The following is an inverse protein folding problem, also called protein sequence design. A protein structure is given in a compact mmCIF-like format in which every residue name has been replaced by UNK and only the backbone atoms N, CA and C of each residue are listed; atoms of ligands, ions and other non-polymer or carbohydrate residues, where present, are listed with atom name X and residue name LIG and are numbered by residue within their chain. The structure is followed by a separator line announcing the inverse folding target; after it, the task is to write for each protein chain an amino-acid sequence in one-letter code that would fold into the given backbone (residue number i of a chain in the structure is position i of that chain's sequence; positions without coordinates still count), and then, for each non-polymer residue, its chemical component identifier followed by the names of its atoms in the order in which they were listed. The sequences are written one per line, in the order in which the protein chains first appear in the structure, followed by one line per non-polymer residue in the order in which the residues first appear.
data_IF_627544340605
#
_entry.id   IF_627544340605
#
_cell.length_a   1.000
_cell.length_b   1.000
_cell.length_c   1.000
_cell.angle_alpha   90.00
_cell.angle_beta   90.00
_cell.angle_gamma   90.00
#
_symmetry.space_group_name_H-M   'P 1'
#
loop_
_entity.id
_entity.type
_entity.pdbx_description
1 polymer ?
#
# COMPACT_ATOMS: atom_id res chain seq x y z
N UNK A 1 63.09 11.90 71.54
CA UNK A 1 62.64 10.78 71.29
C UNK A 1 61.64 10.68 70.51
N UNK A 2 61.84 9.39 69.76
CA UNK A 2 61.09 8.31 68.90
C UNK A 2 59.92 9.30 67.63
N UNK A 3 60.53 9.46 66.15
CA UNK A 3 59.81 9.08 65.33
C UNK A 3 58.40 8.95 65.03
N UNK A 4 57.54 9.54 63.78
CA UNK A 4 57.84 9.06 62.61
C UNK A 4 56.60 9.99 61.95
N UNK A 5 56.69 10.41 60.62
CA UNK A 5 56.14 9.76 59.51
C UNK A 5 56.02 10.97 58.31
N UNK A 6 56.33 10.22 57.05
CA UNK A 6 56.66 10.97 55.74
C UNK A 6 54.83 11.32 55.35
N UNK A 7 55.21 12.31 53.75
CA UNK A 7 54.49 12.42 53.07
C UNK A 7 53.08 13.67 52.65
N UNK A 8 52.45 14.27 51.87
CA UNK A 8 53.12 13.76 50.91
C UNK A 8 51.93 15.41 50.06
N UNK A 9 52.84 15.29 48.98
CA UNK A 9 52.12 16.72 47.52
C UNK A 9 50.62 16.88 47.35
N UNK A 10 50.46 17.66 47.19
CA UNK A 10 49.07 18.42 46.83
C UNK A 10 49.42 19.06 45.58
N UNK A 11 48.89 18.78 44.48
CA UNK A 11 48.81 19.73 43.10
C UNK A 11 47.47 19.65 42.87
N UNK A 12 46.22 21.07 43.26
CA UNK A 12 45.35 21.37 42.81
C UNK A 12 45.64 21.59 40.79
N UNK A 13 44.72 20.87 40.31
CA UNK A 13 44.33 20.53 38.98
C UNK A 13 43.01 20.93 38.79
N UNK A 14 42.70 22.38 38.75
CA UNK A 14 41.25 22.95 37.53
C UNK A 14 40.62 22.12 36.83
N UNK A 15 39.99 21.38 36.75
CA UNK A 15 39.09 21.01 35.59
C UNK A 15 38.19 21.89 35.21
N UNK A 16 38.23 22.21 33.90
CA UNK A 16 37.49 22.59 33.27
C UNK A 16 36.29 21.71 32.57
N UNK A 17 35.04 22.10 33.14
CA UNK A 17 33.72 21.03 32.68
C UNK A 17 33.45 21.97 31.00
N UNK A 18 33.74 21.53 30.26
CA UNK A 18 32.85 21.70 28.75
C UNK A 18 31.67 21.21 28.43
N UNK A 19 30.04 21.55 28.98
CA UNK A 19 29.09 20.89 29.18
C UNK A 19 29.05 20.57 27.57
N UNK A 20 29.07 19.63 27.03
CA UNK A 20 27.93 19.25 26.17
C UNK A 20 26.67 18.80 25.92
N UNK A 21 26.11 20.08 25.57
CA UNK A 21 24.95 19.92 25.20
C UNK A 21 24.59 19.62 24.01
N UNK A 22 23.69 18.14 23.91
CA UNK A 22 23.57 17.42 22.44
C UNK A 22 23.09 18.29 21.65
N UNK A 23 22.73 18.88 20.50
CA UNK A 23 22.20 19.46 20.05
C UNK A 23 20.60 18.73 19.87
N UNK A 24 19.70 19.16 20.71
CA UNK A 24 18.08 18.73 20.45
C UNK A 24 18.05 19.06 19.37
N UNK A 25 17.72 17.89 18.06
CA UNK A 25 17.23 17.94 17.38
C UNK A 25 15.66 17.44 17.48
N UNK A 26 15.46 18.70 17.42
CA UNK A 26 13.87 18.88 17.37
C UNK A 26 12.91 18.29 16.58
N UNK A 27 12.38 17.41 17.50
CA UNK A 27 11.36 16.41 16.64
C UNK A 27 10.77 17.02 15.24
N UNK A 28 11.34 16.81 14.55
CA UNK A 28 10.83 17.22 13.01
C UNK A 28 11.13 15.97 11.97
N UNK A 29 9.95 15.17 12.82
CA UNK A 29 9.43 13.53 11.96
C UNK A 29 8.94 12.79 12.83
N UNK A 30 7.53 13.33 11.73
CA UNK A 30 6.09 12.41 12.11
C UNK A 30 5.25 12.89 10.76
N UNK A 31 6.05 13.95 10.05
CA UNK A 31 4.72 13.81 9.03
C UNK A 31 4.35 13.25 7.81
N UNK A 32 5.10 12.10 7.63
CA UNK A 32 4.20 10.98 6.60
C UNK A 32 4.42 9.53 7.60
N UNK A 33 3.27 9.60 7.93
CA UNK A 33 3.55 7.93 8.41
C UNK A 33 3.74 6.63 7.17
N UNK A 34 3.57 7.30 6.30
CA UNK A 34 3.47 6.40 5.09
C UNK A 34 5.17 6.66 4.34
N UNK A 35 5.67 5.79 4.07
CA UNK A 35 7.37 5.71 3.53
C UNK A 35 7.80 4.94 2.44
N UNK A 36 6.89 4.64 1.44
CA UNK A 36 7.41 3.30 0.54
C UNK A 36 7.62 5.01 -0.68
N UNK A 37 8.68 4.93 -1.90
CA UNK A 37 8.81 5.53 -2.50
C UNK A 37 8.99 5.30 -3.84
N UNK A 38 9.44 3.67 -4.20
CA UNK A 38 9.48 3.11 -5.62
C UNK A 38 7.88 3.18 -6.07
N UNK A 39 8.31 3.50 -7.42
CA UNK A 39 7.17 3.32 -7.84
C UNK A 39 7.10 2.29 -9.21
N UNK A 40 8.49 1.41 -9.47
CA UNK A 40 8.60 0.52 -10.26
C UNK A 40 8.57 -1.02 -9.28
N UNK A 41 8.83 -0.87 -7.96
CA UNK A 41 8.51 -1.98 -7.10
C UNK A 41 7.60 -2.02 -5.71
N UNK A 42 6.52 -2.88 -5.54
CA UNK A 42 5.31 -2.72 -4.59
C UNK A 42 6.08 -2.58 -3.07
N UNK A 43 5.73 -2.09 -2.54
CA UNK A 43 5.74 -2.18 -0.94
C UNK A 43 5.71 -3.44 -0.80
N UNK A 44 6.94 -3.92 0.36
CA UNK A 44 6.82 -5.05 0.91
C UNK A 44 5.83 -5.30 1.98
N UNK A 45 5.27 -4.48 2.91
CA UNK A 45 4.04 -4.25 3.28
C UNK A 45 3.29 -3.37 3.44
N UNK A 46 1.82 -3.43 3.93
CA UNK A 46 0.59 -2.37 4.16
C UNK A 46 0.04 -2.36 5.22
N UNK A 47 -0.36 -1.05 6.15
CA UNK A 47 -1.16 -1.09 7.33
C UNK A 47 -1.78 -1.06 7.29
N UNK A 48 -3.27 -1.92 7.25
CA UNK A 48 -4.54 -2.21 7.07
C UNK A 48 -4.82 -2.00 8.21
N UNK A 49 -5.94 -0.54 8.58
CA UNK A 49 -6.76 -0.41 9.57
C UNK A 49 -8.30 -1.61 9.65
N UNK A 50 -8.31 -2.59 10.79
CA UNK A 50 -9.10 -3.55 10.89
C UNK A 50 -10.42 -3.09 12.18
N UNK A 51 -11.34 -2.40 10.94
CA UNK A 51 -12.28 -2.05 11.56
C UNK A 51 -13.19 -2.90 13.00
N UNK A 52 -13.50 -3.97 12.82
CA UNK A 52 -14.27 -4.67 13.31
C UNK A 52 -13.29 -5.17 14.70
N UNK A 53 -12.19 -4.84 14.99
CA UNK A 53 -11.02 -5.04 15.46
C UNK A 53 -10.26 -3.55 15.94
N UNK A 54 -10.89 -3.01 15.84
CA UNK A 54 -10.74 -1.34 16.06
C UNK A 54 -8.88 -1.31 16.17
N UNK A 55 -8.20 -2.00 15.15
CA UNK A 55 -6.71 -1.75 15.08
C UNK A 55 -5.60 -2.27 13.76
N UNK A 56 -4.84 -1.38 13.47
CA UNK A 56 -4.32 -1.26 12.52
C UNK A 56 -3.23 -2.61 12.74
N UNK A 57 -3.07 -3.25 11.54
CA UNK A 57 -2.27 -4.67 11.47
C UNK A 57 -1.48 -4.03 9.90
N UNK A 58 -0.45 -4.93 10.06
CA UNK A 58 0.66 -4.34 8.99
C UNK A 58 0.44 -6.20 8.76
N UNK A 59 0.83 -6.24 7.32
CA UNK A 59 0.50 -7.21 6.51
C UNK A 59 1.18 -7.51 5.55
N UNK A 60 1.71 -8.34 4.71
CA UNK A 60 2.69 -8.58 3.75
C UNK A 60 1.99 -8.06 2.24
N UNK A 61 2.52 -7.33 1.24
CA UNK A 61 1.54 -7.00 0.27
C UNK A 61 0.83 -7.87 -0.77
N UNK A 62 1.83 -8.66 -0.41
CA UNK A 62 1.21 -9.89 -2.01
C UNK A 62 0.36 -10.41 -1.34
N UNK A 63 0.43 -10.69 0.28
CA UNK A 63 -0.91 -11.15 0.71
C UNK A 63 -2.17 -10.77 0.79
N UNK A 64 -1.60 -9.27 1.26
CA UNK A 64 -3.06 -8.59 0.94
C UNK A 64 -3.62 -8.47 -0.30
N UNK A 65 -2.83 -8.28 -1.31
CA UNK A 65 -3.67 -8.06 -2.85
C UNK A 65 -4.43 -9.47 -3.10
N UNK A 66 -3.98 -10.70 -2.65
CA UNK A 66 -4.25 -11.56 -2.75
C UNK A 66 -6.06 -11.69 -1.53
N UNK A 67 -5.79 -11.54 -0.62
CA UNK A 67 -6.90 -10.92 0.25
C UNK A 67 -8.43 -10.33 -0.84
N UNK A 68 -7.42 -9.31 -0.93
CA UNK A 68 -8.65 -8.22 -1.55
C UNK A 68 -9.54 -8.72 -2.61
N UNK A 69 -8.60 -9.30 -3.55
CA UNK A 69 -8.57 -10.11 -4.78
C UNK A 69 -10.07 -10.84 -4.13
N UNK A 70 -9.77 -11.91 -3.27
CA UNK A 70 -10.87 -12.72 -2.80
C UNK A 70 -12.20 -12.69 -2.12
N UNK A 71 -11.99 -10.88 -1.57
CA UNK A 71 -13.08 -10.10 -1.05
C UNK A 71 -14.07 -9.74 -1.99
N UNK A 72 -13.41 -9.32 -2.92
CA UNK A 72 -13.72 -7.82 -4.08
C UNK A 72 -14.26 -8.51 -5.56
N UNK A 73 -13.41 -9.20 -6.09
CA UNK A 73 -13.73 -10.36 -7.01
C UNK A 73 -13.50 -11.71 -7.10
N UNK A 74 -14.92 -11.84 -7.42
CA UNK A 74 -15.37 -13.67 -7.15
C UNK A 74 -14.59 -14.44 -8.57
N UNK A 75 -13.96 -15.71 -8.49
CA UNK A 75 -13.56 -16.65 -8.91
C UNK A 75 -13.71 -17.04 -10.14
N UNK A 76 -15.00 -16.60 -10.56
CA UNK A 76 -15.95 -16.64 -12.15
C UNK A 76 -15.64 -15.82 -12.69
N UNK A 77 -15.07 -14.94 -12.34
CA UNK A 77 -14.60 -13.58 -13.81
C UNK A 77 -13.50 -13.73 -14.26
N UNK A 78 -13.72 -13.64 -15.60
CA UNK A 78 -13.20 -14.35 -16.66
C UNK A 78 -11.30 -13.76 -16.38
N UNK A 79 -10.35 -14.47 -16.32
CA UNK A 79 -9.22 -14.16 -16.80
C UNK A 79 -8.48 -13.11 -17.12
N UNK A 80 -8.97 -12.37 -18.20
CA UNK A 80 -8.12 -11.04 -18.92
C UNK A 80 -8.94 -9.95 -17.40
N UNK A 81 -10.83 -9.90 -16.98
CA UNK A 81 -10.76 -8.91 -16.01
C UNK A 81 -9.95 -8.88 -14.52
N UNK A 82 -9.72 -10.40 -14.65
CA UNK A 82 -9.25 -11.11 -12.89
C UNK A 82 -7.55 -9.97 -12.84
N UNK A 83 -7.17 -10.73 -13.98
CA UNK A 83 -5.51 -9.69 -14.29
C UNK A 83 -5.88 -8.41 -14.62
N UNK A 84 -7.07 -7.39 -14.94
CA UNK A 84 -6.81 -5.93 -14.82
C UNK A 84 -7.54 -5.72 -13.25
N UNK A 85 -8.07 -6.21 -12.31
CA UNK A 85 -8.12 -6.41 -11.12
C UNK A 85 -7.27 -6.21 -10.26
N UNK A 86 -6.22 -7.38 -10.44
CA UNK A 86 -5.29 -7.64 -9.48
C UNK A 86 -4.41 -6.56 -10.07
N UNK A 87 -4.42 -6.10 -11.22
CA UNK A 87 -3.43 -4.79 -11.07
C UNK A 87 -3.74 -3.66 -10.09
N UNK A 88 -5.51 -3.38 -10.32
CA UNK A 88 -6.11 -2.41 -10.27
C UNK A 88 -5.91 -2.05 -8.67
N UNK A 89 -6.10 -3.16 -7.89
CA UNK A 89 -6.04 -3.31 -6.50
C UNK A 89 -4.68 -3.35 -6.25
N UNK A 90 -3.60 -3.88 -6.33
CA UNK A 90 -2.61 -4.04 -6.18
C UNK A 90 -1.81 -2.08 -6.21
N UNK A 91 -2.18 -1.61 -7.21
CA UNK A 91 -1.52 0.10 -7.39
C UNK A 91 -2.57 0.81 -6.60
N UNK A 92 -3.79 0.56 -6.05
CA UNK A 92 -4.72 1.57 -4.89
C UNK A 92 -3.79 1.25 -4.05
N UNK A 93 -3.58 0.02 -3.57
CA UNK A 93 -2.60 -0.35 -1.76
C UNK A 93 -1.52 0.47 -1.62
N UNK A 94 -0.28 0.37 -3.07
CA UNK A 94 0.64 1.35 -3.28
C UNK A 94 0.31 2.16 -3.11
N UNK A 95 -0.24 3.04 -3.50
CA UNK A 95 -0.33 4.33 -3.75
C UNK A 95 -0.60 4.82 -2.62
N UNK A 96 -1.25 4.48 -1.77
CA UNK A 96 -1.54 5.10 -0.20
C UNK A 96 -0.51 4.61 1.09
N UNK A 97 0.36 3.49 0.58
CA UNK A 97 1.32 2.88 1.11
C UNK A 97 2.75 3.98 0.64
N UNK A 98 2.53 4.94 -0.43
CA UNK A 98 3.23 5.96 -0.40
C UNK A 98 2.82 7.36 -0.14
N UNK A 99 1.20 7.72 -0.37
CA UNK A 99 0.62 8.63 -0.82
C UNK A 99 -0.05 8.68 0.95
N UNK A 100 0.48 8.78 2.29
CA UNK A 100 -0.22 8.96 3.95
C UNK A 100 -1.32 10.90 2.93
N UNK A 101 -2.33 9.67 3.55
CA UNK A 101 -3.46 10.78 3.60
C UNK A 101 -4.30 10.84 5.73
N UNK A 102 -3.40 11.16 5.97
CA UNK A 102 -3.78 11.28 7.87
C UNK A 102 -4.40 10.19 8.26
N UNK A 103 -4.83 8.92 8.12
CA UNK A 103 -5.19 7.99 8.69
C UNK A 103 -4.81 7.57 9.92
N UNK A 104 -5.21 7.72 11.03
CA UNK A 104 -5.15 6.81 12.26
C UNK A 104 -6.43 6.52 12.65
N UNK A 105 -5.67 4.65 13.39
CA UNK A 105 -6.88 3.88 14.07
C UNK A 105 -6.87 5.25 15.75
N UNK A 106 -7.83 4.07 16.14
CA UNK A 106 -8.60 4.88 17.69
C UNK A 106 -7.30 5.01 18.87
N UNK A 107 -6.13 4.31 18.41
CA UNK A 107 -4.91 4.14 18.96
C UNK A 107 -4.02 5.12 18.99
N UNK A 108 -4.53 6.10 17.68
CA UNK A 108 -3.22 7.12 17.28
C UNK A 108 -2.54 6.38 15.84
N UNK A 109 -2.52 5.10 15.97
CA UNK A 109 -1.86 4.40 14.97
C UNK A 109 -2.27 4.89 13.60
N UNK A 110 -0.91 4.66 12.62
CA UNK A 110 -1.44 5.28 11.78
C UNK A 110 -2.05 4.02 10.65
N UNK A 111 -2.61 3.99 9.42
CA UNK A 111 -2.92 2.93 8.58
C UNK A 111 -2.75 4.05 7.04
N UNK A 112 -2.19 2.83 6.44
CA UNK A 112 -2.39 3.28 4.76
C UNK A 112 -4.23 3.07 4.12
N UNK A 113 -4.61 2.32 4.46
CA UNK A 113 -5.80 1.81 3.81
C UNK A 113 -6.79 0.57 5.18
N UNK A 114 -8.07 1.00 5.04
CA UNK A 114 -9.12 0.39 5.90
C UNK A 114 -9.74 -0.45 4.95
N UNK A 115 -10.11 -1.71 6.00
CA UNK A 115 -10.83 -3.41 5.38
C UNK A 115 -12.29 -2.89 5.35
N UNK A 116 -12.95 -1.37 4.67
CA UNK A 116 -14.20 -1.43 4.15
C UNK A 116 -13.79 -0.93 2.74
N UNK A 117 -15.35 -1.05 2.38
CA UNK A 117 -14.98 -0.20 1.11
C UNK A 117 -15.36 1.30 1.06
N UNK A 118 -14.93 1.79 1.84
CA UNK A 118 -13.99 3.05 1.76
C UNK A 118 -12.69 3.20 1.22
N UNK A 119 -12.00 1.89 1.16
CA UNK A 119 -10.57 1.75 0.60
C UNK A 119 -10.71 0.38 -0.41
N UNK A 120 -10.26 -0.88 0.77
CA UNK A 120 -10.50 -1.83 -0.14
C UNK A 120 -11.15 -3.02 1.14
N UNK A 121 -12.13 -3.90 1.09
CA UNK A 121 -12.05 -4.86 1.77
C UNK A 121 -10.79 -5.91 2.23
N UNK A 122 -10.48 -5.71 3.02
CA UNK A 122 -9.77 -7.10 3.58
C UNK A 122 -9.74 -8.07 4.44
N UNK A 123 -10.69 -9.22 3.90
CA UNK A 123 -11.36 -10.04 4.73
C UNK A 123 -10.33 -11.45 5.05
N UNK A 124 -9.55 -11.41 5.85
CA UNK A 124 -8.54 -12.58 5.42
C UNK A 124 -9.27 -14.27 5.65
N UNK A 125 -10.75 -14.23 6.39
CA UNK A 125 -10.80 -15.16 6.47
C UNK A 125 -11.84 -15.89 4.87
N UNK A 126 -11.56 -14.96 4.11
CA UNK A 126 -11.97 -15.10 2.54
C UNK A 126 -11.11 -16.25 1.70
N UNK A 127 -11.85 -17.63 1.62
CA UNK A 127 -11.04 -18.27 0.88
C UNK A 127 -10.35 -17.81 -0.47
N UNK A 128 -8.82 -17.52 -0.27
CA UNK A 128 -8.52 -17.10 -1.55
C UNK A 128 -8.53 -18.69 -2.75
N UNK A 129 -9.00 -18.48 -3.74
CA UNK A 129 -9.23 -19.65 -4.64
C UNK A 129 -7.47 -19.37 -5.86
N UNK A 130 -7.13 -20.47 -6.18
CA UNK A 130 -6.22 -20.56 -6.90
C UNK A 130 -5.94 -20.13 -8.29
N UNK A 131 -6.91 -19.30 -8.95
CA UNK A 131 -7.35 -18.23 -10.26
C UNK A 131 -7.05 -17.16 -9.49
N UNK A 132 -7.43 -16.76 -8.14
CA UNK A 132 -7.11 -15.40 -7.78
C UNK A 132 -5.28 -15.05 -7.71
N UNK A 133 -5.36 -16.38 -6.96
CA UNK A 133 -3.59 -15.94 -6.38
C UNK A 133 -2.60 -16.22 -7.81
N UNK A 134 -3.24 -16.86 -8.75
CA UNK A 134 -2.76 -17.18 -10.28
C UNK A 134 -2.50 -15.70 -10.97
N UNK A 135 -3.48 -15.22 -11.09
CA UNK A 135 -3.55 -13.67 -11.89
C UNK A 135 -2.68 -12.67 -10.76
N UNK A 136 -2.92 -12.85 -9.31
CA UNK A 136 -1.93 -11.79 -8.68
C UNK A 136 -0.26 -12.42 -9.08
N UNK A 137 0.20 -13.16 -9.07
CA UNK A 137 1.30 -13.38 -9.48
C UNK A 137 1.64 -13.15 -11.11
N UNK A 138 0.88 -13.61 -12.19
CA UNK A 138 1.00 -13.32 -13.63
C UNK A 138 0.85 -11.93 -13.64
N UNK A 139 0.77 -10.67 -12.78
CA UNK A 139 0.60 -9.44 -13.35
C UNK A 139 1.23 -8.83 -11.91
N UNK A 140 2.29 -9.61 -11.17
CA UNK A 140 2.91 -9.29 -10.25
C UNK A 140 3.99 -7.89 -9.97
N UNK A 141 4.72 -7.92 -11.43
CA UNK A 141 5.94 -6.87 -11.73
C UNK A 141 5.07 -5.56 -12.99
N UNK A 142 3.57 -5.98 -13.25
CA UNK A 142 2.79 -5.25 -13.97
C UNK A 142 2.39 -3.81 -13.49
N UNK A 143 2.61 -2.84 -13.56
CA UNK A 143 2.19 -1.26 -13.41
C UNK A 143 1.60 -0.90 -13.76
N UNK A 144 0.20 0.36 -14.10
CA UNK A 144 -0.51 0.86 -14.59
C UNK A 144 0.15 2.43 -14.61
N UNK A 145 0.66 2.88 -16.07
CA UNK A 145 1.54 4.16 -16.17
C UNK A 145 0.28 4.98 -17.21
N UNK A 146 0.01 6.12 -17.22
CA UNK A 146 0.22 7.48 -17.88
C UNK A 146 0.86 8.32 -18.22
N UNK A 147 1.27 7.89 -19.42
CA UNK A 147 2.81 8.52 -19.96
C UNK A 147 4.26 7.65 -18.58
N UNK A 148 5.09 8.69 -18.15
CA UNK A 148 5.70 8.02 -16.92
C UNK A 148 4.71 8.15 -16.07
N UNK A 149 3.96 8.46 -15.51
CA UNK A 149 3.42 9.08 -13.98
C UNK A 149 2.29 7.58 -13.55
N UNK A 150 2.86 7.11 -12.09
CA UNK A 150 2.14 6.34 -11.29
C UNK A 150 0.92 6.84 -11.11
N UNK A 151 -0.16 6.45 -11.08
CA UNK A 151 -1.42 7.05 -10.41
C UNK A 151 -1.99 6.19 -9.83
N UNK A 152 -3.22 7.02 -8.56
CA UNK A 152 -3.70 5.89 -8.59
C UNK A 152 -5.42 5.60 -8.96
N UNK A 153 -5.09 4.53 -8.71
CA UNK A 153 -6.04 3.31 -9.55
C UNK A 153 -7.51 3.63 -8.38
N UNK A 154 -8.50 3.58 -8.73
CA UNK A 154 -9.90 3.77 -8.47
C UNK A 154 -10.75 2.12 -9.06
N UNK A 155 -12.00 1.39 -8.39
CA UNK A 155 -12.76 0.93 -8.88
C UNK A 155 -14.05 0.79 -8.14
N UNK A 156 -14.99 0.58 -8.79
CA UNK A 156 -16.31 -0.37 -8.35
C UNK A 156 -16.88 -1.44 -8.92
N UNK A 157 -18.06 -1.95 -8.66
CA UNK A 157 -18.80 -2.97 -8.72
C UNK A 157 -18.99 -2.66 -10.32
N UNK A 158 -19.89 -1.83 -10.39
CA UNK A 158 -20.39 -1.54 -11.74
C UNK A 158 -21.53 -2.21 -12.19
N UNK A 159 -22.56 -1.72 -13.26
CA UNK A 159 -23.88 -2.37 -13.32
C UNK A 159 -23.91 -3.42 -14.13
N UNK A 160 -22.59 -4.22 -14.77
CA UNK A 160 -22.84 -5.55 -15.86
C UNK A 160 -23.14 -5.14 -17.06
N UNK A 161 -22.98 -4.19 -17.82
CA UNK A 161 -22.99 -3.58 -18.89
C UNK A 161 -21.67 -3.39 -19.40
N UNK A 162 -21.41 -3.65 -20.40
CA UNK A 162 -19.80 -4.07 -20.98
C UNK A 162 -19.78 -2.28 -21.71
N UNK A 163 -18.85 -1.65 -21.20
CA UNK A 163 -18.61 -0.20 -21.72
C UNK A 163 -18.86 0.32 -20.90
N UNK A 164 -20.52 0.45 -20.29
CA UNK A 164 -21.12 1.90 -19.19
C UNK A 164 -19.83 2.42 -18.21
N UNK A 165 -20.25 3.14 -17.97
CA UNK A 165 -19.91 4.02 -16.31
C UNK A 165 -18.25 4.15 -16.78
N UNK A 166 -17.82 4.51 -18.10
CA UNK A 166 -16.55 5.09 -18.14
C UNK A 166 -15.94 6.25 -18.17
N UNK A 167 -15.92 6.80 -16.80
CA UNK A 167 -15.42 7.96 -16.05
C UNK A 167 -13.89 8.25 -16.33
N UNK A 168 -13.15 7.34 -16.86
CA UNK A 168 -11.97 7.22 -16.94
C UNK A 168 -10.72 7.61 -15.62
N UNK A 169 -11.92 7.13 -14.17
CA UNK A 169 -11.08 7.04 -13.24
C UNK A 169 -11.38 5.78 -12.51
N UNK A 170 -12.63 5.18 -12.57
CA UNK A 170 -12.55 3.56 -11.97
C UNK A 170 -12.57 2.10 -13.18
N UNK A 171 -11.71 1.31 -12.58
CA UNK A 171 -12.53 0.04 -13.23
C UNK A 171 -13.64 -0.15 -12.83
N UNK A 172 -14.39 -0.87 -13.39
CA UNK A 172 -15.82 -1.00 -13.35
C UNK A 172 -16.09 -2.64 -13.15
N UNK A 173 -15.87 -3.46 -12.22
CA UNK A 173 -15.54 -4.57 -12.14
C UNK A 173 -16.25 -5.62 -13.20
N UNK A 174 -17.54 -5.46 -12.67
CA UNK A 174 -18.67 -6.13 -13.30
C UNK A 174 -19.02 -5.95 -15.16
N UNK A 175 -18.77 -4.49 -15.50
CA UNK A 175 -18.74 -3.96 -16.66
C UNK A 175 -17.45 -4.75 -17.62
N UNK A 176 -16.14 -4.74 -16.48
CA UNK A 176 -15.30 -5.37 -17.76
C UNK A 176 -15.66 -6.39 -17.70
N UNK A 177 -15.98 -7.61 -16.52
CA UNK A 177 -16.64 -9.23 -17.04
C UNK A 177 -17.08 -9.28 -17.73
N UNK A 178 -18.22 -8.05 -17.98
CA UNK A 178 -19.07 -8.17 -18.93
C UNK A 178 -18.32 -8.05 -21.09
N UNK A 179 -17.61 -6.92 -20.47
CA UNK A 179 -16.41 -6.99 -22.03
C UNK A 179 -16.05 -8.37 -22.32
N UNK A 180 -15.26 -8.91 -21.71
CA UNK A 180 -14.45 -10.42 -21.78
C UNK A 180 -15.46 -11.29 -22.25
N UNK A 181 -16.49 -11.08 -21.66
CA UNK A 181 -17.86 -12.18 -21.89
C UNK A 181 -18.22 -12.12 -23.11
N UNK A 182 -18.29 -10.97 -23.31
CA UNK A 182 -19.45 -10.30 -24.87
C UNK A 182 -18.13 -10.15 -26.10
N UNK A 183 -16.96 -10.29 -26.34
CA UNK A 183 -16.32 -9.45 -27.02
C UNK A 183 -15.02 -9.85 -26.51
N UNK A 184 -14.53 -10.55 -25.78
CA UNK A 184 -13.00 -11.63 -25.58
C UNK A 184 -12.48 -10.36 -25.48
N UNK A 185 -12.70 -9.07 -25.04
CA UNK A 185 -11.78 -7.87 -25.00
C UNK A 185 -10.55 -8.36 -23.67
N UNK A 186 -8.92 -8.14 -24.33
CA UNK A 186 -7.97 -8.02 -23.16
C UNK A 186 -8.05 -7.54 -22.62
N UNK A 187 -6.96 -7.71 -21.21
CA UNK A 187 -6.66 -6.99 -20.11
C UNK A 187 -6.13 -5.37 -20.33
N UNK A 188 -5.30 -5.53 -21.46
CA UNK A 188 -4.72 -4.30 -21.50
C UNK A 188 -6.44 -2.99 -22.18
N UNK A 189 -7.53 -3.60 -23.29
CA UNK A 189 -8.20 -3.11 -23.79
C UNK A 189 -9.21 -2.37 -22.85
N UNK A 190 -9.05 -3.66 -21.80
CA UNK A 190 -10.06 -2.85 -20.22
C UNK A 190 -10.02 -1.91 -19.72
N UNK A 191 -8.28 -2.36 -19.29
CA UNK A 191 -7.94 -1.17 -18.65
C UNK A 191 -8.11 0.05 -18.98
N UNK A 192 -7.62 0.34 -20.49
CA UNK A 192 -7.53 1.64 -21.57
C UNK A 192 -8.90 2.34 -21.92
N UNK A 193 -10.28 1.17 -21.71
CA UNK A 193 -11.60 1.78 -21.40
C UNK A 193 -11.98 2.35 -20.13
N UNK A 194 -11.21 1.97 -19.14
CA UNK A 194 -11.81 2.46 -17.85
C UNK A 194 -10.77 3.38 -17.34
N UNK A 195 -9.89 3.30 -18.05
CA UNK A 195 -8.68 4.58 -17.45
C UNK A 195 -8.20 5.83 -18.48
N UNK A 196 -8.27 5.15 -19.36
CA UNK A 196 -8.05 6.41 -20.78
C UNK A 196 -7.16 5.81 -22.05
N UNK A 197 -7.20 6.34 -22.72
CA UNK A 197 -6.25 5.49 -24.34
C UNK A 197 -4.49 5.66 -23.81
N UNK A 198 -4.32 6.64 -23.17
CA UNK A 198 -2.99 6.84 -22.30
C UNK A 198 -2.68 5.82 -21.81
N UNK A 199 -3.50 5.01 -21.16
CA UNK A 199 -2.89 4.01 -20.04
C UNK A 199 -2.09 2.85 -20.63
N UNK A 200 -1.35 2.76 -19.73
CA UNK A 200 -0.10 1.33 -20.29
C UNK A 200 0.29 0.45 -19.15
N UNK A 201 0.33 -0.66 -19.44
CA UNK A 201 0.84 -1.42 -18.79
C UNK A 201 2.03 -1.74 -18.86
N UNK A 202 3.15 -1.49 -17.71
CA UNK A 202 4.64 -1.35 -17.21
C UNK A 202 5.46 -2.93 -16.64
N UNK A 203 5.61 -3.63 -17.23
CA UNK A 203 6.32 -4.76 -16.37
C UNK A 203 8.05 -4.59 -15.58
#
# INVERSE_FOLDING_TARGET
MKRRLMAGAGAVALALLATFVPPTDSAQAASSCTGWRDTLTPPPSIRVYRTAYQRTVTVDFKRYVRTVMASEMGPTHPRASLRAGAVVIKQYGWYFAMHWRGGRDPAGRCYDVVDTTRDQVYNPSRTVYAIQSSVVNETWNWTLRKGASFFMTGYRAGNGICGSEEDRWHFMQRNATACVRRYGESTETILRRYYGADVSIVI
#
